data_IF_357976638473
#
_entry.id   IF_357976638473
#
_cell.length_a   1.000
_cell.length_b   1.000
_cell.length_c   1.000
_cell.angle_alpha   90.00
_cell.angle_beta   90.00
_cell.angle_gamma   90.00
#
_symmetry.space_group_name_H-M   'P 1'
#
loop_
_entity.id
_entity.type
_entity.pdbx_description
1 polymer ?
#
# COMPACT_ATOMS: atom_id res chain seq x y z
N UNK A 1 -14.40 2.44 29.53
CA UNK A 1 -13.06 2.23 30.44
C UNK A 1 -12.13 2.83 30.23
N UNK A 2 -11.67 3.19 28.63
CA UNK A 2 -10.23 3.36 28.58
C UNK A 2 -10.03 4.67 28.90
N UNK A 3 -11.29 5.52 29.10
CA UNK A 3 -11.02 7.20 29.26
C UNK A 3 -11.02 7.47 31.17
N UNK A 4 -11.82 6.08 31.76
CA UNK A 4 -11.35 5.95 33.00
C UNK A 4 -10.22 5.74 33.60
N UNK A 5 -9.33 4.65 33.43
CA UNK A 5 -7.94 4.58 33.45
C UNK A 5 -6.98 5.45 33.52
N UNK A 6 -7.68 6.59 32.73
CA UNK A 6 -6.78 7.49 32.58
C UNK A 6 -6.57 8.54 33.92
N UNK A 7 -5.95 9.43 34.32
CA UNK A 7 -5.72 10.19 35.49
C UNK A 7 -6.61 11.40 35.72
N UNK A 8 -6.97 11.94 34.33
CA UNK A 8 -8.27 12.96 34.12
C UNK A 8 -9.33 12.27 34.10
N UNK A 9 -9.88 11.11 33.47
CA UNK A 9 -10.80 10.61 33.92
C UNK A 9 -12.15 10.40 34.48
N UNK A 10 -12.00 10.43 35.78
CA UNK A 10 -12.53 10.39 36.83
C UNK A 10 -12.75 12.23 37.03
N UNK A 11 -11.97 12.98 36.68
CA UNK A 11 -12.16 14.27 37.26
C UNK A 11 -13.35 15.26 35.70
N UNK A 12 -13.29 14.52 34.95
CA UNK A 12 -13.87 14.39 33.37
C UNK A 12 -15.45 14.42 33.39
N UNK A 13 -15.95 15.43 33.15
CA UNK A 13 -17.58 15.02 32.06
C UNK A 13 -17.80 13.90 31.98
N UNK A 14 -17.12 12.93 31.16
CA UNK A 14 -17.28 11.04 31.13
C UNK A 14 -17.31 10.35 31.84
N UNK A 15 -17.32 10.95 33.71
CA UNK A 15 -17.49 10.27 34.41
C UNK A 15 -18.88 10.67 34.88
N UNK A 16 -19.26 11.71 34.58
CA UNK A 16 -21.08 12.20 35.07
C UNK A 16 -21.63 11.85 34.15
N UNK A 17 -21.75 11.64 32.64
CA UNK A 17 -22.23 11.03 31.44
C UNK A 17 -21.42 9.83 30.50
N UNK A 18 -21.27 8.80 31.12
CA UNK A 18 -20.04 7.57 30.22
C UNK A 18 -21.23 7.38 29.09
N UNK A 19 -20.52 7.07 27.95
CA UNK A 19 -21.48 7.04 27.11
C UNK A 19 -22.46 5.76 27.01
N UNK A 20 -22.15 4.75 27.75
CA UNK A 20 -23.00 3.78 28.37
C UNK A 20 -24.13 4.19 28.91
N UNK A 21 -24.18 5.50 29.73
CA UNK A 21 -25.22 5.70 30.42
C UNK A 21 -26.01 6.47 29.39
N UNK A 22 -25.51 7.08 28.60
CA UNK A 22 -26.53 8.19 27.61
C UNK A 22 -27.14 6.92 26.20
N UNK A 23 -26.60 6.20 26.02
CA UNK A 23 -27.40 5.80 25.18
C UNK A 23 -27.83 4.61 25.49
N UNK A 24 -28.05 3.56 26.78
CA UNK A 24 -27.97 2.41 27.56
C UNK A 24 -28.74 2.96 28.42
N UNK A 25 -29.00 3.61 29.09
CA UNK A 25 -28.75 4.26 30.35
C UNK A 25 -28.75 3.01 32.08
N UNK A 26 -27.64 2.88 31.49
CA UNK A 26 -26.84 1.75 32.05
C UNK A 26 -25.55 2.08 32.84
N UNK A 27 -25.28 1.81 33.77
CA UNK A 27 -23.95 2.60 34.50
C UNK A 27 -22.59 1.31 34.85
N UNK A 28 -23.36 -0.25 34.41
CA UNK A 28 -22.80 -1.60 34.70
C UNK A 28 -22.36 -2.41 33.39
N UNK A 29 -21.61 -1.27 32.40
CA UNK A 29 -21.36 -2.36 31.13
C UNK A 29 -20.28 -3.16 31.63
N UNK A 30 -19.39 -3.43 31.83
CA UNK A 30 -17.99 -4.35 32.38
C UNK A 30 -18.59 -5.69 33.12
N UNK A 31 -19.73 -5.94 33.46
CA UNK A 31 -20.15 -7.84 33.26
C UNK A 31 -21.30 -7.52 32.19
N UNK A 32 -22.37 -6.96 31.58
CA UNK A 32 -23.27 -7.47 30.56
C UNK A 32 -22.33 -7.75 29.66
N UNK A 33 -21.32 -7.26 28.95
CA UNK A 33 -20.67 -7.32 27.77
C UNK A 33 -19.94 -8.95 28.05
N UNK A 34 -19.56 -9.82 28.61
CA UNK A 34 -19.52 -11.07 28.52
C UNK A 34 -20.46 -12.03 28.83
N UNK A 35 -21.75 -11.32 29.56
CA UNK A 35 -22.89 -12.38 29.65
C UNK A 35 -23.55 -12.25 27.78
N UNK A 36 -23.47 -10.91 27.03
CA UNK A 36 -23.70 -11.08 26.06
C UNK A 36 -22.50 -11.55 24.89
N UNK A 37 -21.40 -11.64 25.37
CA UNK A 37 -20.44 -12.64 24.79
C UNK A 37 -20.43 -14.00 24.78
N UNK A 38 -20.89 -14.96 25.92
CA UNK A 38 -21.24 -15.64 26.59
C UNK A 38 -22.97 -16.23 26.01
N UNK A 39 -23.49 -15.89 25.28
CA UNK A 39 -25.24 -15.85 24.56
C UNK A 39 -24.26 -15.72 22.88
N UNK A 40 -23.26 -15.13 22.66
CA UNK A 40 -23.14 -15.10 21.22
C UNK A 40 -22.04 -16.10 20.59
N UNK A 41 -21.19 -16.67 21.61
CA UNK A 41 -21.06 -17.49 21.47
C UNK A 41 -21.49 -18.90 21.38
N UNK A 42 -22.72 -19.37 22.19
CA UNK A 42 -23.56 -19.98 21.34
C UNK A 42 -24.33 -20.79 20.10
N UNK A 43 -24.42 -19.32 19.35
CA UNK A 43 -24.68 -19.33 18.12
C UNK A 43 -22.90 -18.72 17.22
N UNK A 44 -21.85 -19.22 17.32
CA UNK A 44 -20.80 -18.62 16.95
C UNK A 44 -20.45 -18.46 14.98
N UNK A 45 -21.75 -19.36 14.73
CA UNK A 45 -21.77 -19.18 12.56
C UNK A 45 -22.74 -17.88 12.72
N UNK A 46 -23.27 -17.92 13.73
CA UNK A 46 -24.52 -16.53 13.10
C UNK A 46 -24.01 -15.25 13.64
N UNK A 47 -23.31 -15.33 15.15
CA UNK A 47 -22.38 -13.56 15.20
C UNK A 47 -21.06 -13.72 15.57
N UNK A 48 -20.96 -14.45 13.86
CA UNK A 48 -19.46 -14.50 13.41
C UNK A 48 -18.83 -12.60 13.75
N UNK A 49 -19.07 -11.69 13.51
CA UNK A 49 -18.54 -10.20 13.05
C UNK A 49 -18.95 -9.98 14.56
N UNK A 50 -19.72 -9.95 15.59
CA UNK A 50 -19.77 -9.62 16.77
C UNK A 50 -18.98 -10.02 17.64
N UNK A 51 -18.69 -11.43 17.43
CA UNK A 51 -17.86 -11.93 18.15
C UNK A 51 -16.29 -11.36 17.70
N UNK A 52 -15.53 -11.22 16.52
CA UNK A 52 -14.75 -10.64 16.17
C UNK A 52 -14.34 -9.46 16.87
N UNK A 53 -15.31 -8.37 16.55
CA UNK A 53 -15.13 -6.60 17.29
C UNK A 53 -15.34 -6.99 18.67
N UNK A 54 -15.94 -7.95 19.54
CA UNK A 54 -15.54 -7.99 20.94
C UNK A 54 -14.37 -8.51 20.96
N UNK A 55 -13.58 -9.93 20.55
CA UNK A 55 -12.10 -10.03 20.15
C UNK A 55 -11.06 -9.42 20.50
N UNK A 56 -11.47 -7.67 19.03
CA UNK A 56 -10.59 -6.65 19.20
C UNK A 56 -10.71 -5.90 19.94
N UNK A 57 -11.84 -5.48 20.81
CA UNK A 57 -11.82 -4.98 22.11
C UNK A 57 -11.63 -5.40 23.11
N UNK A 58 -11.02 -6.24 23.05
CA UNK A 58 -10.51 -7.91 24.77
C UNK A 58 -8.66 -7.51 24.22
N UNK A 59 -8.62 -7.80 22.88
CA UNK A 59 -6.66 -7.50 22.51
C UNK A 59 -6.61 -5.95 22.87
N UNK A 60 -7.48 -5.15 23.04
CA UNK A 60 -7.20 -3.36 22.15
C UNK A 60 -7.33 -3.28 24.18
N UNK A 61 -7.29 -3.90 24.98
CA UNK A 61 -7.26 -4.04 26.98
C UNK A 61 -8.52 -3.87 27.94
N UNK A 62 -9.82 -3.93 27.07
CA UNK A 62 -10.95 -4.18 27.20
C UNK A 62 -10.72 -5.50 28.56
N UNK A 63 -11.36 -4.91 30.27
CA UNK A 63 -11.11 -5.84 31.59
C UNK A 63 -12.46 -6.09 31.18
N UNK A 64 -13.45 -5.40 31.66
CA UNK A 64 -14.61 -4.92 32.36
C UNK A 64 -14.58 -5.82 33.73
N UNK A 65 -15.31 -6.45 34.12
CA UNK A 65 -15.52 -7.22 34.99
C UNK A 65 -14.10 -7.97 36.18
N UNK A 66 -13.24 -8.68 34.70
CA UNK A 66 -12.16 -9.13 35.16
C UNK A 66 -11.06 -7.92 35.70
N UNK A 67 -11.28 -6.69 35.36
CA UNK A 67 -10.37 -6.00 35.93
C UNK A 67 -10.23 -5.65 37.68
N UNK A 68 -10.98 -6.56 38.32
CA UNK A 68 -11.26 -6.28 39.76
C UNK A 68 -11.11 -7.30 40.02
N UNK A 69 -10.95 -8.27 39.98
CA UNK A 69 -10.72 -9.92 40.31
C UNK A 69 -8.81 -10.08 40.44
N UNK A 70 -8.03 -10.59 41.63
CA UNK A 70 -6.47 -10.54 41.12
C UNK A 70 -6.19 -11.51 40.66
N UNK A 71 -7.29 -12.77 40.04
CA UNK A 71 -6.63 -13.79 39.18
C UNK A 71 -7.70 -13.66 37.71
N UNK A 72 -8.18 -12.46 37.55
CA UNK A 72 -8.99 -12.30 36.60
C UNK A 72 -8.62 -11.81 35.28
N UNK A 73 -6.65 -11.61 35.09
CA UNK A 73 -6.03 -11.59 34.23
C UNK A 73 -5.94 -12.60 33.70
N UNK A 74 -5.89 -13.68 34.08
CA UNK A 74 -5.71 -15.14 33.80
C UNK A 74 -6.65 -16.02 33.33
N UNK A 75 -7.87 -15.55 33.60
CA UNK A 75 -9.87 -15.78 32.96
C UNK A 75 -9.77 -14.88 32.23
N UNK A 76 -9.27 -13.88 31.80
CA UNK A 76 -9.68 -12.78 30.80
C UNK A 76 -8.87 -13.48 29.54
N UNK A 77 -7.70 -13.64 29.75
CA UNK A 77 -6.86 -14.42 28.82
C UNK A 77 -6.94 -15.50 28.33
N UNK A 78 -7.49 -16.82 29.52
CA UNK A 78 -8.20 -17.95 28.86
C UNK A 78 -9.42 -17.71 28.19
N UNK A 79 -10.29 -16.51 28.01
CA UNK A 79 -11.38 -15.98 27.71
C UNK A 79 -11.39 -15.49 26.15
N UNK A 80 -9.48 -14.72 26.05
CA UNK A 80 -9.35 -14.36 24.75
C UNK A 80 -8.70 -15.79 24.00
N UNK A 81 -7.97 -16.72 24.20
CA UNK A 81 -7.60 -17.88 23.72
C UNK A 81 -8.69 -18.21 23.08
N UNK A 82 -9.69 -19.05 23.70
CA UNK A 82 -11.23 -19.48 23.09
C UNK A 82 -11.65 -18.76 22.42
N UNK A 83 -11.73 -17.45 22.72
CA UNK A 83 -12.49 -16.73 21.56
C UNK A 83 -11.88 -16.63 19.91
N UNK A 84 -10.79 -16.71 20.31
CA UNK A 84 -9.56 -16.71 18.95
C UNK A 84 -9.91 -17.98 18.16
N UNK A 85 -9.75 -19.37 19.08
CA UNK A 85 -9.74 -20.40 18.29
C UNK A 85 -11.61 -20.62 18.08
N UNK A 86 -12.59 -20.27 18.08
CA UNK A 86 -13.39 -20.47 17.70
C UNK A 86 -13.54 -19.55 16.50
N UNK A 87 -13.26 -18.35 16.13
CA UNK A 87 -12.88 -17.17 15.24
C UNK A 87 -12.26 -17.69 14.28
N UNK A 88 -10.94 -18.53 14.55
CA UNK A 88 -10.19 -19.48 13.68
C UNK A 88 -10.97 -20.41 13.01
N UNK A 89 -11.63 -21.43 13.38
CA UNK A 89 -12.51 -22.57 13.01
C UNK A 89 -13.72 -21.77 12.43
N UNK A 90 -14.15 -20.45 12.37
CA UNK A 90 -15.34 -19.92 11.86
C UNK A 90 -14.48 -19.65 10.29
N UNK A 91 -13.44 -18.84 10.38
CA UNK A 91 -12.54 -18.56 9.29
C UNK A 91 -12.34 -19.47 8.22
N UNK A 92 -12.00 -20.66 9.05
CA UNK A 92 -11.60 -21.47 8.33
C UNK A 92 -10.20 -21.49 7.70
N UNK A 93 -9.16 -22.25 7.27
CA UNK A 93 -7.62 -22.16 7.15
C UNK A 93 -7.46 -20.82 6.48
N UNK A 94 -6.41 -20.13 6.95
CA UNK A 94 -6.20 -19.11 6.09
C UNK A 94 -5.44 -19.32 5.22
N UNK A 95 -5.56 -19.04 3.80
CA UNK A 95 -5.19 -19.49 2.90
C UNK A 95 -3.53 -19.42 2.47
N UNK A 96 -3.35 -20.77 2.71
CA UNK A 96 -1.87 -21.17 2.72
C UNK A 96 -0.80 -20.99 1.53
N UNK A 97 0.05 -19.59 2.20
CA UNK A 97 1.05 -19.64 1.75
C UNK A 97 0.70 -18.03 0.79
N UNK A 98 1.16 -16.76 0.73
CA UNK A 98 1.69 -15.56 0.14
C UNK A 98 0.41 -14.90 -0.37
N UNK A 99 -0.16 -14.43 0.72
CA UNK A 99 -0.23 -12.98 0.53
C UNK A 99 0.75 -12.26 -0.32
N UNK A 100 0.10 -12.53 -1.61
CA UNK A 100 1.14 -11.31 -2.50
C UNK A 100 0.85 -9.85 -2.05
N UNK A 101 2.42 -9.67 -1.57
CA UNK A 101 2.39 -8.33 -0.87
C UNK A 101 2.85 -7.30 -1.82
N UNK A 102 2.93 -8.12 -3.46
CA UNK A 102 2.92 -7.59 -4.64
C UNK A 102 2.02 -7.00 -5.67
N UNK A 103 0.48 -7.55 -4.94
CA UNK A 103 -0.61 -7.91 -6.28
C UNK A 103 -0.86 -6.36 -5.76
N UNK A 104 -0.88 -5.67 -4.76
CA UNK A 104 -1.26 -3.63 -4.95
C UNK A 104 -0.08 -2.81 -4.59
N UNK A 105 0.75 -3.59 -5.11
CA UNK A 105 2.35 -2.75 -5.53
C UNK A 105 1.92 -2.14 -7.18
N UNK A 106 1.62 -0.92 -7.33
CA UNK A 106 1.92 -0.53 -8.62
C UNK A 106 3.07 -0.39 -9.10
N UNK A 107 3.67 -0.91 -10.23
CA UNK A 107 4.80 -1.81 -10.58
C UNK A 107 5.88 0.02 -10.75
N UNK A 108 6.87 0.19 -10.44
CA UNK A 108 7.87 1.43 -10.24
C UNK A 108 8.49 1.53 -11.64
N UNK A 109 8.15 1.05 -12.82
CA UNK A 109 8.95 0.84 -13.81
C UNK A 109 8.35 1.38 -14.81
N UNK A 110 8.18 3.26 -14.52
CA UNK A 110 8.56 4.02 -15.36
C UNK A 110 9.53 4.15 -15.56
N UNK A 111 10.31 3.93 -15.98
CA UNK A 111 11.93 3.94 -16.53
C UNK A 111 11.69 3.90 -17.85
N UNK A 112 11.74 4.85 -18.59
CA UNK A 112 11.53 5.97 -20.22
C UNK A 112 12.89 5.03 -20.49
N UNK A 113 12.28 3.85 -21.24
CA UNK A 113 13.52 2.86 -22.18
C UNK A 113 13.75 3.93 -23.24
N UNK A 114 14.72 4.80 -22.95
CA UNK A 114 15.17 5.62 -24.36
C UNK A 114 16.75 5.19 -24.20
N UNK A 115 16.90 3.68 -24.83
CA UNK A 115 18.26 2.99 -24.94
C UNK A 115 18.63 3.35 -26.45
N UNK A 116 18.89 4.81 -26.44
CA UNK A 116 19.37 5.27 -27.91
C UNK A 116 20.56 4.71 -27.20
N UNK A 117 21.16 4.17 -28.34
CA UNK A 117 22.61 3.96 -28.76
C UNK A 117 23.50 5.39 -28.73
N UNK A 118 24.51 5.11 -27.55
CA UNK A 118 25.55 6.06 -27.48
C UNK A 118 25.96 6.70 -29.16
N UNK A 119 26.13 6.09 -29.75
CA UNK A 119 26.74 6.33 -31.45
C UNK A 119 26.26 6.60 -31.94
N UNK A 120 24.41 6.75 -31.94
CA UNK A 120 23.93 7.37 -33.17
C UNK A 120 24.13 8.88 -33.35
N UNK A 121 24.48 9.85 -32.48
CA UNK A 121 25.27 11.08 -32.83
C UNK A 121 26.11 11.30 -33.26
N UNK A 122 27.02 10.10 -33.30
CA UNK A 122 28.56 9.92 -34.32
C UNK A 122 27.62 9.20 -35.88
N UNK A 123 26.86 8.44 -35.90
CA UNK A 123 26.55 7.75 -37.17
C UNK A 123 26.23 9.25 -37.99
N UNK A 124 24.71 9.51 -37.22
CA UNK A 124 24.36 11.28 -37.99
C UNK A 124 25.40 12.29 -38.81
N UNK A 125 26.39 12.16 -37.87
CA UNK A 125 27.22 13.58 -38.13
C UNK A 125 28.29 12.57 -39.13
N UNK A 126 28.34 11.87 -39.30
CA UNK A 126 29.41 11.09 -40.52
C UNK A 126 28.37 10.69 -41.70
N UNK A 127 27.40 10.24 -41.99
CA UNK A 127 26.70 10.47 -42.80
C UNK A 127 26.24 12.10 -44.07
N UNK A 128 26.33 13.16 -42.40
CA UNK A 128 25.74 14.12 -42.79
C UNK A 128 27.50 15.06 -43.80
N UNK A 129 28.41 14.77 -42.87
CA UNK A 129 29.13 14.94 -43.16
C UNK A 129 29.88 14.29 -45.04
N UNK A 130 29.23 13.09 -45.24
CA UNK A 130 29.92 12.45 -46.46
C UNK A 130 28.84 12.91 -47.54
N UNK A 131 27.94 13.04 -46.95
CA UNK A 131 26.60 13.55 -47.89
C UNK A 131 27.11 15.19 -48.48
N UNK A 132 27.57 16.19 -47.48
CA UNK A 132 28.34 17.45 -48.02
C UNK A 132 29.61 17.51 -48.59
N UNK A 133 30.60 16.37 -48.66
CA UNK A 133 31.41 16.05 -49.14
C UNK A 133 31.15 15.62 -50.91
N UNK A 134 30.41 14.49 -51.07
CA UNK A 134 29.71 14.54 -52.35
C UNK A 134 29.02 15.29 -53.15
N UNK A 135 28.74 15.92 -52.10
CA UNK A 135 27.35 17.26 -52.77
C UNK A 135 28.69 18.52 -53.39
N UNK A 136 30.18 18.75 -52.75
CA UNK A 136 31.06 19.78 -53.13
C UNK A 136 31.84 19.40 -53.96
N UNK A 137 32.26 17.92 -54.31
CA UNK A 137 32.54 16.79 -54.76
C UNK A 137 32.39 16.89 -56.63
N UNK A 138 31.10 16.74 -56.50
CA UNK A 138 30.09 16.96 -58.18
C UNK A 138 30.21 18.15 -58.26
N UNK A 139 29.68 19.45 -57.67
CA UNK A 139 29.51 20.75 -58.25
C UNK A 139 30.76 21.23 -58.44
N UNK A 140 31.92 20.63 -57.79
CA UNK A 140 33.65 21.01 -58.22
C UNK A 140 33.59 20.55 -59.48
N UNK A 141 33.38 19.30 -59.91
CA UNK A 141 33.89 18.49 -61.01
C UNK A 141 33.52 19.18 -62.26
N UNK A 142 31.99 19.60 -61.90
CA UNK A 142 31.11 20.23 -63.14
C UNK A 142 31.35 21.42 -63.65
N UNK A 143 32.40 22.37 -62.19
CA UNK A 143 33.07 23.91 -62.89
C UNK A 143 34.18 23.18 -63.36
N UNK A 144 34.88 22.88 -63.48
CA UNK A 144 36.44 22.26 -63.58
C UNK A 144 36.05 21.83 -64.82
N UNK A 145 35.25 20.92 -65.21
CA UNK A 145 34.71 20.60 -66.81
C UNK A 145 34.72 21.84 -67.66
N UNK A 146 33.72 22.76 -67.19
CA UNK A 146 33.27 23.76 -67.86
C UNK A 146 34.48 24.67 -68.08
N UNK A 147 35.50 25.00 -66.87
CA UNK A 147 37.22 25.84 -66.90
C UNK A 147 37.81 24.77 -68.64
N UNK A 148 38.17 23.09 -68.27
CA UNK A 148 38.95 22.90 -69.31
C UNK A 148 38.32 23.10 -70.52
N UNK A 149 37.00 23.09 -70.36
CA UNK A 149 36.23 23.41 -72.06
C UNK A 149 36.65 25.05 -72.70
N UNK A 150 36.19 25.39 -71.64
CA UNK A 150 36.84 27.07 -72.43
C UNK A 150 38.86 27.11 -72.22
N UNK A 151 39.45 26.57 -71.68
CA UNK A 151 40.59 26.56 -71.81
C UNK A 151 41.17 25.96 -73.56
N UNK A 152 40.52 24.89 -73.20
CA UNK A 152 40.89 24.15 -74.74
C UNK A 152 40.21 24.67 -76.36
N UNK A 153 39.12 25.61 -75.84
CA UNK A 153 38.40 26.69 -76.89
C UNK A 153 39.44 28.16 -77.09
N UNK A 154 39.94 28.23 -76.04
CA UNK A 154 41.17 29.48 -76.43
C UNK A 154 42.40 28.94 -76.94
N UNK A 155 42.54 27.52 -76.91
CA UNK A 155 44.02 26.89 -76.98
C UNK A 155 43.96 26.68 -78.53
N UNK A 156 43.01 26.64 -79.43
CA UNK A 156 42.72 26.48 -80.61
C UNK A 156 42.51 27.76 -81.58
N UNK A 157 42.22 29.00 -80.73
CA UNK A 157 42.31 30.09 -81.78
C UNK A 157 43.69 30.46 -81.78
#
# INVERSE_FOLDING_TARGET
EAVMSTPWGKSSLWSQKPLLSVFHHETWGGEKIFTVLERLMQEPKRYQDPLEFIYMCLCLGLRGKYGIDPKGDEALQALILKLRDIIRELRGPLPGLFIDTTANVAPRDFRMRREWPWWSPLLASAIALAGLYGYYSYRLHLITAEVIESLNQILQQ
#
